data_IF_489312294976
#
_entry.id   IF_489312294976
#
_cell.length_a   1.000
_cell.length_b   1.000
_cell.length_c   1.000
_cell.angle_alpha   90.00
_cell.angle_beta   90.00
_cell.angle_gamma   90.00
#
_symmetry.space_group_name_H-M   'P 1'
#
loop_
_entity.id
_entity.type
_entity.pdbx_description
1 polymer ?
#
# COMPACT_ATOMS: atom_id res chain seq x y z
N UNK A 1 -30.69 10.14 8.62
CA UNK A 1 -31.64 9.45 8.37
C UNK A 1 -30.12 8.53 9.64
N UNK A 2 -29.52 8.75 10.93
CA UNK A 2 -28.92 7.76 11.60
C UNK A 2 -28.87 6.56 11.89
N UNK A 3 -28.14 5.93 10.67
CA UNK A 3 -27.78 4.38 11.02
C UNK A 3 -27.65 3.75 12.30
N UNK A 4 -28.77 3.00 13.07
CA UNK A 4 -28.11 1.81 13.85
C UNK A 4 -27.07 1.93 13.43
N UNK A 5 -25.95 1.18 14.68
CA UNK A 5 -24.85 0.19 14.14
C UNK A 5 -24.68 -0.97 14.17
N UNK A 6 -25.88 -1.45 14.00
CA UNK A 6 -26.60 -2.87 13.67
C UNK A 6 -26.96 -3.08 12.81
N UNK A 7 -28.16 -2.22 12.19
CA UNK A 7 -28.23 -2.22 10.26
C UNK A 7 -26.90 -1.57 9.79
N UNK A 8 -26.09 -0.95 9.88
CA UNK A 8 -25.34 -1.06 9.36
C UNK A 8 -24.05 -2.20 9.21
N UNK A 9 -23.68 -3.00 10.27
CA UNK A 9 -22.89 -3.90 10.25
C UNK A 9 -23.91 -4.94 9.16
N UNK A 10 -25.37 -5.24 9.42
CA UNK A 10 -25.57 -5.63 8.82
C UNK A 10 -25.78 -5.82 7.03
N UNK A 11 -26.09 -4.50 6.91
CA UNK A 11 -25.79 -3.86 5.38
C UNK A 11 -24.53 -3.93 4.97
N UNK A 12 -23.48 -3.85 5.67
CA UNK A 12 -21.93 -3.87 5.22
C UNK A 12 -21.44 -5.93 5.37
N UNK A 13 -22.46 -6.59 6.17
CA UNK A 13 -22.33 -7.90 5.94
C UNK A 13 -22.48 -8.65 4.59
N UNK A 14 -23.59 -8.33 4.41
CA UNK A 14 -24.74 -8.49 3.01
C UNK A 14 -23.99 -8.10 1.50
N UNK A 15 -23.52 -6.75 1.45
CA UNK A 15 -22.43 -6.80 0.65
C UNK A 15 -21.13 -6.87 0.59
N UNK A 16 -20.51 -7.71 1.64
CA UNK A 16 -19.72 -8.70 1.71
C UNK A 16 -19.97 -10.18 1.03
N UNK A 17 -21.36 -10.65 1.04
CA UNK A 17 -21.77 -11.68 0.64
C UNK A 17 -22.24 -11.52 -0.97
N UNK A 18 -22.85 -10.48 -1.24
CA UNK A 18 -23.36 -10.60 -2.38
C UNK A 18 -22.15 -9.69 -3.60
N UNK A 19 -21.10 -8.94 -3.08
CA UNK A 19 -19.71 -8.91 -3.87
C UNK A 19 -19.82 -7.54 -4.46
N UNK A 20 -21.10 -6.60 -4.36
CA UNK A 20 -21.34 -5.29 -4.68
C UNK A 20 -21.94 -4.54 -4.23
N UNK A 21 -22.19 -3.50 -4.29
CA UNK A 21 -22.91 -2.44 -3.31
C UNK A 21 -23.33 -1.11 -4.50
N UNK A 22 -24.76 -0.43 -3.94
CA UNK A 22 -25.34 0.41 -5.13
C UNK A 22 -24.67 2.21 -4.67
N UNK A 23 -23.84 3.09 -4.96
CA UNK A 23 -23.65 4.09 -4.99
C UNK A 23 -24.15 5.11 -5.57
N UNK A 24 -24.76 6.18 -5.60
CA UNK A 24 -25.46 7.33 -6.70
C UNK A 24 -26.00 6.81 -7.63
N UNK A 25 -27.23 5.26 -8.04
CA UNK A 25 -27.36 4.45 -8.74
C UNK A 25 -26.47 3.67 -9.73
N UNK A 26 -25.26 3.88 -8.95
CA UNK A 26 -23.92 2.75 -9.84
C UNK A 26 -24.27 1.81 -9.22
N UNK A 27 -23.92 0.58 -9.41
CA UNK A 27 -23.31 -0.57 -9.28
C UNK A 27 -21.62 -0.59 -8.98
N UNK A 28 -21.27 -0.58 -7.87
CA UNK A 28 -19.86 -1.08 -7.20
C UNK A 28 -19.46 -2.35 -6.90
N UNK A 29 -18.80 -3.19 -7.83
CA UNK A 29 -17.70 -4.18 -7.48
C UNK A 29 -16.94 -4.38 -6.21
N UNK A 30 -16.73 -5.58 -5.27
CA UNK A 30 -15.73 -5.68 -4.66
C UNK A 30 -14.92 -5.87 -5.21
N UNK A 31 -13.71 -5.32 -5.22
CA UNK A 31 -11.95 -5.65 -5.74
C UNK A 31 -11.65 -7.07 -4.68
N UNK A 32 -11.97 -7.49 -3.72
CA UNK A 32 -11.41 -8.40 -3.37
C UNK A 32 -12.65 -9.94 -3.25
N UNK A 33 -12.07 -10.96 -3.64
CA UNK A 33 -12.95 -11.77 -3.42
C UNK A 33 -13.46 -12.46 -2.10
N UNK A 34 -14.01 -13.23 -1.84
CA UNK A 34 -14.58 -13.97 0.08
C UNK A 34 -13.46 -14.44 0.36
N UNK A 35 -12.88 -15.52 -0.24
CA UNK A 35 -11.49 -16.28 -0.09
C UNK A 35 -10.33 -15.03 0.65
N UNK A 36 -10.04 -14.02 -0.32
CA UNK A 36 -9.02 -13.04 0.17
C UNK A 36 -9.55 -12.40 1.15
N UNK A 37 -10.92 -11.86 1.77
CA UNK A 37 -11.20 -11.22 2.61
C UNK A 37 -11.23 -12.17 3.76
N UNK A 38 -11.41 -13.51 3.94
CA UNK A 38 -10.98 -14.20 4.88
C UNK A 38 -9.31 -14.66 5.48
N UNK A 39 -8.47 -14.26 4.93
CA UNK A 39 -7.55 -14.37 4.90
C UNK A 39 -7.12 -14.06 6.33
N UNK A 40 -6.12 -14.10 7.44
CA UNK A 40 -5.50 -14.14 8.44
C UNK A 40 -4.29 -14.80 8.65
N UNK A 41 -3.54 -14.28 9.05
CA UNK A 41 -2.19 -14.77 9.30
C UNK A 41 -2.02 -14.80 11.07
N UNK A 42 -2.28 -15.47 11.74
CA UNK A 42 -1.62 -15.47 13.49
C UNK A 42 -0.58 -15.57 13.92
N UNK A 43 0.36 -14.46 14.39
CA UNK A 43 1.43 -14.66 14.93
C UNK A 43 1.05 -14.47 16.76
N UNK A 44 1.37 -15.91 17.45
CA UNK A 44 1.55 -16.13 18.53
C UNK A 44 2.28 -15.34 19.50
N UNK A 45 2.66 -15.04 20.84
CA UNK A 45 3.96 -14.62 21.06
C UNK A 45 5.18 -15.15 21.30
N UNK A 46 5.66 -16.47 20.66
CA UNK A 46 6.67 -16.84 20.83
C UNK A 46 6.65 -16.57 19.15
N UNK A 47 5.97 -16.35 18.02
CA UNK A 47 6.53 -16.22 16.76
C UNK A 47 6.62 -14.49 16.91
N UNK A 48 5.89 -13.70 17.68
CA UNK A 48 6.41 -12.99 17.62
C UNK A 48 8.01 -12.19 18.27
N UNK A 49 8.13 -13.22 18.90
CA UNK A 49 9.74 -12.96 19.84
C UNK A 49 10.87 -13.38 18.72
N UNK A 50 10.23 -14.48 17.79
CA UNK A 50 11.41 -14.84 16.76
C UNK A 50 11.47 -13.93 15.59
N UNK A 51 10.37 -13.46 15.41
CA UNK A 51 10.51 -12.17 14.55
C UNK A 51 11.22 -11.20 14.65
N UNK A 52 11.17 -10.77 16.29
CA UNK A 52 12.32 -9.81 16.90
C UNK A 52 13.23 -9.90 16.90
N UNK A 53 14.04 -11.15 16.84
CA UNK A 53 15.74 -11.85 17.01
C UNK A 53 16.21 -12.10 15.64
N UNK A 54 14.65 -12.05 14.28
CA UNK A 54 15.19 -12.58 12.86
C UNK A 54 16.48 -11.23 13.10
N UNK A 55 17.61 -11.84 11.75
CA UNK A 55 18.57 -11.30 11.03
C UNK A 55 18.46 -11.43 9.69
N UNK A 56 19.25 -10.42 8.75
CA UNK A 56 18.82 -10.26 7.57
C UNK A 56 17.60 -10.24 7.29
N UNK A 57 16.73 -9.20 8.00
CA UNK A 57 15.68 -8.40 7.69
C UNK A 57 15.60 -7.46 6.52
N UNK A 58 14.74 -7.78 5.24
CA UNK A 58 14.83 -6.62 4.26
C UNK A 58 14.52 -5.57 4.83
N UNK A 59 15.41 -4.07 4.35
CA UNK A 59 14.79 -2.89 4.69
C UNK A 59 15.24 -2.01 3.61
N UNK A 60 14.71 -0.88 3.34
CA UNK A 60 14.51 -0.35 2.02
C UNK A 60 16.09 0.65 2.08
N UNK A 61 16.82 0.57 1.31
CA UNK A 61 18.12 1.26 0.96
C UNK A 61 17.98 2.68 0.95
N UNK A 62 16.65 2.95 1.09
CA UNK A 62 16.39 4.78 0.76
C UNK A 62 16.80 5.75 2.10
N UNK A 63 17.82 6.72 2.23
CA UNK A 63 17.24 7.89 3.33
C UNK A 63 16.33 7.92 3.21
N UNK A 64 15.51 7.44 3.99
CA UNK A 64 13.91 8.40 3.92
C UNK A 64 14.21 8.70 5.13
N UNK A 65 13.47 10.46 5.20
CA UNK A 65 13.36 10.71 6.39
C UNK A 65 11.73 10.15 7.23
N UNK A 66 11.92 9.53 8.27
CA UNK A 66 10.73 8.58 9.19
C UNK A 66 9.82 9.86 9.18
N UNK A 67 8.23 10.32 8.54
CA UNK A 67 7.09 10.93 8.82
C UNK A 67 6.28 10.73 9.99
N UNK A 68 6.09 11.31 10.90
CA UNK A 68 5.34 10.83 11.61
C UNK A 68 3.88 12.33 12.04
N UNK A 69 2.72 11.57 12.06
CA UNK A 69 1.95 12.81 12.43
C UNK A 69 0.94 12.45 13.39
N UNK A 70 0.10 13.29 13.90
CA UNK A 70 -1.12 12.68 14.31
C UNK A 70 -2.53 13.56 14.26
N UNK A 71 -3.78 12.97 13.24
CA UNK A 71 -4.92 13.79 13.46
C UNK A 71 -6.22 13.26 14.34
N UNK A 72 -6.75 13.96 14.61
CA UNK A 72 -8.20 13.83 15.10
C UNK A 72 -9.05 13.41 14.42
N UNK A 73 -9.15 11.88 13.62
CA UNK A 73 -9.84 11.40 12.74
C UNK A 73 -10.51 9.81 13.12
N UNK A 74 -10.52 8.88 12.37
CA UNK A 74 -10.86 7.81 12.66
C UNK A 74 -9.63 7.42 11.70
N UNK A 75 -9.16 5.81 11.91
CA UNK A 75 -8.17 5.23 11.24
C UNK A 75 -8.66 4.91 9.90
N UNK A 76 -9.59 4.49 9.37
CA UNK A 76 -9.69 4.01 8.07
C UNK A 76 -9.82 5.80 7.37
N UNK A 77 -10.32 6.39 7.46
CA UNK A 77 -10.94 7.92 7.16
C UNK A 77 -9.42 8.30 7.03
N UNK A 78 -8.09 8.37 8.05
CA UNK A 78 -6.63 8.37 7.65
C UNK A 78 -5.79 7.69 6.63
N UNK A 79 -6.24 6.49 6.65
CA UNK A 79 -5.69 5.73 5.50
C UNK A 79 -6.02 5.85 4.19
N UNK A 80 -7.60 6.34 4.31
CA UNK A 80 -7.97 6.75 2.94
C UNK A 80 -7.30 7.79 2.54
N UNK A 81 -7.13 8.95 3.24
CA UNK A 81 -6.72 9.97 3.18
C UNK A 81 -5.41 10.03 2.83
N UNK A 82 -4.67 8.96 3.40
CA UNK A 82 -2.99 8.91 2.90
C UNK A 82 -2.79 7.70 1.75
N UNK A 83 -3.80 7.55 1.12
CA UNK A 83 -3.33 6.26 -0.39
C UNK A 83 -3.38 7.27 -1.44
N UNK A 84 -2.32 7.00 -2.17
CA UNK A 84 -2.04 7.47 -3.26
C UNK A 84 -2.86 7.02 -4.09
N UNK A 85 -2.99 8.64 -4.74
CA UNK A 85 -4.38 8.49 -6.03
C UNK A 85 -4.30 7.87 -7.17
N UNK A 86 -2.81 6.96 -7.38
CA UNK A 86 -2.65 5.59 -8.65
C UNK A 86 -2.15 4.58 -7.87
N UNK A 87 -3.86 3.91 -8.26
CA UNK A 87 -4.27 2.41 -7.73
C UNK A 87 -3.01 0.77 -8.12
N UNK A 88 -2.05 1.27 -7.72
CA UNK A 88 -1.07 0.43 -8.01
C UNK A 88 -1.04 -0.31 -6.02
N UNK A 89 -1.22 -1.20 -6.39
CA UNK A 89 -1.37 -1.77 -4.61
C UNK A 89 -1.12 -3.33 -4.35
N UNK A 90 -0.13 -3.87 -5.61
CA UNK A 90 -0.36 -5.33 -5.44
C UNK A 90 1.18 -5.46 -4.09
N UNK A 91 2.10 -5.01 -3.54
CA UNK A 91 3.00 -5.08 -2.42
C UNK A 91 2.87 -4.58 -1.44
N UNK A 92 3.09 -5.53 -0.12
CA UNK A 92 3.34 -4.79 1.16
C UNK A 92 3.67 -3.32 1.58
N UNK A 93 4.42 -3.23 0.70
CA UNK A 93 5.54 -1.87 0.74
C UNK A 93 4.84 -0.56 0.58
N UNK A 94 3.50 -0.99 -0.73
CA UNK A 94 2.74 0.31 -0.93
C UNK A 94 1.43 0.29 0.32
N UNK A 95 1.14 -0.69 0.92
CA UNK A 95 -0.62 -0.84 1.62
C UNK A 95 -0.09 -0.66 2.57
N UNK A 96 -0.83 0.29 3.40
CA UNK A 96 -1.13 0.91 4.41
C UNK A 96 -1.30 -0.20 5.49
N UNK A 97 -0.90 -0.08 6.48
CA UNK A 97 -0.81 -0.97 7.96
C UNK A 97 -2.06 -0.34 9.16
N UNK A 98 -3.21 -0.85 9.14
CA UNK A 98 -3.84 0.16 10.36
C UNK A 98 -3.66 -1.03 11.77
N UNK A 99 -3.65 -0.15 12.44
CA UNK A 99 -3.77 -0.58 14.11
C UNK A 99 -5.14 -0.89 14.20
N UNK A 100 -5.63 -2.45 14.46
CA UNK A 100 -7.12 -2.56 15.08
C UNK A 100 -6.98 -2.21 16.47
N UNK A 101 -7.27 -1.66 17.19
CA UNK A 101 -7.42 -1.46 18.83
C UNK A 101 -8.42 -3.16 19.36
N UNK A 102 -7.88 -3.89 19.45
CA UNK A 102 -8.99 -5.33 19.59
C UNK A 102 -9.41 -5.62 20.66
N UNK A 103 -10.36 -6.48 20.64
CA UNK A 103 -10.60 -7.24 21.62
C UNK A 103 -9.65 -8.54 21.63
N UNK A 104 -9.02 -9.18 22.83
CA UNK A 104 -8.30 -9.96 23.01
C UNK A 104 -9.32 -11.34 22.98
N UNK A 105 -10.45 -11.65 23.15
CA UNK A 105 -11.31 -12.99 23.11
C UNK A 105 -12.42 -12.36 22.38
N UNK A 106 -12.84 -11.76 21.75
CA UNK A 106 -13.81 -12.00 20.80
C UNK A 106 -14.00 -11.40 19.20
N UNK A 107 -14.17 -12.16 18.56
CA UNK A 107 -13.86 -11.15 17.11
C UNK A 107 -14.83 -10.11 17.00
N UNK A 108 -13.76 -8.68 16.49
CA UNK A 108 -14.83 -7.06 16.04
C UNK A 108 -15.53 -7.06 17.51
N UNK A 109 -15.34 -7.72 18.78
CA UNK A 109 -15.54 -6.95 20.35
C UNK A 109 -16.96 -7.18 20.03
N UNK A 110 -17.47 -5.95 20.36
CA UNK A 110 -19.40 -6.05 20.50
C UNK A 110 -20.13 -5.33 19.42
N UNK A 111 -19.48 -5.72 18.19
CA UNK A 111 -19.89 -5.28 16.76
C UNK A 111 -21.54 -5.25 16.47
N UNK A 112 -21.66 -7.02 16.71
CA UNK A 112 -22.93 -7.25 16.62
C UNK A 112 -23.86 -6.73 17.25
N UNK A 113 -23.77 -6.25 18.66
CA UNK A 113 -24.03 -5.75 19.94
C UNK A 113 -24.23 -4.76 19.74
N UNK A 114 -23.60 -3.16 18.81
CA UNK A 114 -23.68 -2.15 18.19
C UNK A 114 -23.09 -1.50 19.10
N UNK A 115 -21.52 -1.91 19.84
CA UNK A 115 -20.75 -0.92 20.89
C UNK A 115 -20.05 -0.16 19.55
N UNK A 116 -19.59 0.62 19.78
CA UNK A 116 -18.66 1.92 19.00
C UNK A 116 -17.14 2.49 19.25
N UNK A 117 -16.55 1.00 19.86
CA UNK A 117 -14.83 1.06 19.65
C UNK A 117 -14.46 1.52 18.55
N UNK A 118 -13.52 1.69 18.42
CA UNK A 118 -12.34 1.70 16.97
C UNK A 118 -12.81 0.34 16.31
N UNK A 119 -12.32 -1.00 16.98
CA UNK A 119 -12.43 -2.31 16.48
C UNK A 119 -13.76 -2.22 15.72
N UNK A 120 -14.74 -2.14 16.58
CA UNK A 120 -16.03 -2.39 15.53
C UNK A 120 -16.74 -1.31 14.62
N UNK A 121 -16.05 -0.30 14.86
CA UNK A 121 -16.02 0.97 13.68
C UNK A 121 -15.64 0.34 12.22
N UNK A 122 -14.41 -0.25 12.45
CA UNK A 122 -13.56 -1.21 11.72
C UNK A 122 -14.46 -2.04 10.73
N UNK A 123 -14.77 -2.72 11.58
CA UNK A 123 -15.91 -4.07 11.60
C UNK A 123 -17.16 -3.46 10.75
N UNK A 124 -17.76 -2.43 10.79
CA UNK A 124 -18.75 -1.72 10.28
C UNK A 124 -18.96 -1.14 8.48
N UNK A 125 -17.41 -0.98 8.48
CA UNK A 125 -17.11 0.07 7.17
C UNK A 125 -15.93 -0.81 6.62
N UNK A 126 -15.64 -2.35 6.77
CA UNK A 126 -15.28 -2.31 6.08
C UNK A 126 -15.28 -4.17 6.03
N UNK A 127 -14.81 -5.17 5.09
CA UNK A 127 -14.79 -6.42 4.97
C UNK A 127 -13.75 -7.19 6.66
N UNK A 128 -13.19 -6.49 7.68
CA UNK A 128 -12.43 -6.75 8.55
C UNK A 128 -12.84 -8.27 9.17
N UNK A 129 -13.93 -7.84 9.55
CA UNK A 129 -14.59 -8.69 10.43
C UNK A 129 -14.62 -10.10 9.94
N UNK A 130 -14.91 -10.29 8.38
CA UNK A 130 -14.77 -12.10 7.82
C UNK A 130 -13.56 -12.82 8.14
N UNK A 131 -12.29 -11.60 8.27
CA UNK A 131 -11.16 -11.93 8.31
C UNK A 131 -10.52 -12.66 10.34
N UNK A 132 -11.68 -11.58 10.88
CA UNK A 132 -11.26 -12.04 12.45
C UNK A 132 -12.68 -13.21 12.79
N UNK A 133 -13.48 -13.51 12.21
CA UNK A 133 -14.35 -14.66 12.34
C UNK A 133 -13.70 -15.65 11.44
N UNK A 134 -12.88 -15.29 10.56
CA UNK A 134 -12.05 -17.05 10.17
C UNK A 134 -11.51 -18.22 11.06
N UNK A 135 -11.47 -19.15 10.41
CA UNK A 135 -10.92 -20.09 10.78
C UNK A 135 -9.55 -20.24 11.43
N UNK A 136 -8.11 -19.04 10.44
CA UNK A 136 -7.41 -18.61 10.19
C UNK A 136 -7.11 -17.90 11.63
N UNK A 137 -8.09 -16.91 11.59
CA UNK A 137 -7.49 -15.89 13.25
C UNK A 137 -8.13 -16.89 13.71
N UNK A 138 -9.02 -18.01 14.54
CA UNK A 138 -9.34 -18.50 15.58
C UNK A 138 -7.96 -18.79 16.99
N UNK A 139 -7.20 -19.27 16.65
CA UNK A 139 -5.58 -19.44 17.44
C UNK A 139 -5.82 -18.33 18.38
N UNK A 140 -5.43 -17.00 17.77
CA UNK A 140 -5.63 -15.86 18.06
C UNK A 140 -6.60 -15.73 19.19
N UNK A 141 -7.39 -15.89 19.49
CA UNK A 141 -8.90 -15.85 20.44
C UNK A 141 -8.50 -17.22 21.29
N UNK A 142 -8.15 -18.24 21.03
CA UNK A 142 -8.32 -19.63 21.78
C UNK A 142 -7.10 -19.10 22.78
N UNK A 143 -5.56 -18.82 21.95
CA UNK A 143 -5.05 -17.96 23.10
C UNK A 143 -4.65 -17.54 23.92
N UNK A 144 -5.69 -15.89 24.16
CA UNK A 144 -6.10 -14.99 24.90
C UNK A 144 -7.10 -15.51 25.46
N UNK A 145 -7.91 -16.48 25.37
CA UNK A 145 -9.13 -16.67 26.39
C UNK A 145 -8.41 -17.91 27.22
N UNK A 146 -7.47 -18.55 26.75
CA UNK A 146 -6.31 -19.72 28.08
C UNK A 146 -5.56 -18.75 28.88
N UNK A 147 -5.09 -17.47 28.84
CA UNK A 147 -4.61 -16.76 29.49
C UNK A 147 -5.29 -16.63 30.88
N UNK A 148 -6.77 -16.20 30.82
CA UNK A 148 -7.33 -15.80 31.60
C UNK A 148 -6.96 -14.53 32.31
N UNK A 149 -6.33 -13.69 31.85
CA UNK A 149 -6.13 -12.43 32.25
C UNK A 149 -6.59 -11.28 31.57
N UNK A 150 -6.63 -9.90 32.43
CA UNK A 150 -6.89 -8.92 31.33
C UNK A 150 -5.94 -7.90 30.81
N UNK A 151 -4.79 -8.62 30.79
CA UNK A 151 -3.56 -8.12 30.43
C UNK A 151 -3.15 -8.13 29.03
N UNK A 152 -4.09 -9.21 28.73
CA UNK A 152 -3.82 -9.94 26.72
C UNK A 152 -2.75 -10.72 27.34
N UNK A 153 -1.96 -10.82 25.04
CA UNK A 153 -0.85 -11.04 24.94
C UNK A 153 -0.39 -10.55 23.90
N UNK A 154 1.12 -11.05 23.62
CA UNK A 154 1.57 -10.10 22.26
C UNK A 154 1.06 -10.78 21.01
N UNK A 155 0.45 -11.27 20.96
CA UNK A 155 0.01 -12.16 20.16
C UNK A 155 -1.02 -10.98 19.25
N UNK A 156 -0.30 -11.52 17.75
CA UNK A 156 -0.79 -10.42 16.52
C UNK A 156 -1.61 -11.30 15.07
N UNK A 157 -2.58 -10.54 14.94
CA UNK A 157 -3.29 -10.97 13.26
C UNK A 157 -3.20 -10.46 12.72
N UNK A 158 -2.78 -10.23 11.38
CA UNK A 158 -2.46 -9.56 10.43
C UNK A 158 -3.48 -9.90 9.29
N UNK A 159 -4.03 -9.32 8.47
CA UNK A 159 -5.38 -9.49 7.62
C UNK A 159 -4.73 -8.84 6.10
N UNK A 160 -4.08 -9.42 5.47
CA UNK A 160 -3.25 -8.94 4.33
C UNK A 160 -4.20 -7.82 3.69
N UNK A 161 -5.04 -8.35 3.69
CA UNK A 161 -6.58 -7.23 2.72
C UNK A 161 -7.73 -7.20 3.37
N UNK A 162 -8.21 -5.58 2.92
CA UNK A 162 -9.55 -5.31 3.75
C UNK A 162 -9.94 -4.06 3.28
N UNK A 163 -11.09 -4.40 2.60
CA UNK A 163 -11.96 -3.77 1.69
C UNK A 163 -12.74 -2.78 2.19
N UNK A 164 -12.47 -1.85 2.48
CA UNK A 164 -12.98 -0.36 3.28
C UNK A 164 -14.05 0.36 1.95
N UNK A 165 -15.85 0.00 2.63
CA UNK A 165 -16.49 0.46 1.75
C UNK A 165 -17.21 1.69 1.96
N UNK A 166 -17.29 2.18 3.32
CA UNK A 166 -17.81 3.68 3.40
C UNK A 166 -16.82 4.97 4.39
N UNK A 167 -16.92 5.57 4.06
CA UNK A 167 -16.32 6.86 4.79
C UNK A 167 -16.69 7.17 6.24
N UNK A 168 -15.88 7.99 7.30
CA UNK A 168 -16.65 8.45 8.47
C UNK A 168 -17.45 8.09 8.99
N UNK A 169 -18.53 9.22 7.97
CA UNK A 169 -19.75 9.62 8.25
C UNK A 169 -20.63 8.14 8.13
N UNK A 170 -20.11 6.58 7.69
CA UNK A 170 -21.30 5.33 7.39
C UNK A 170 -21.58 5.67 6.06
N UNK A 171 -21.58 6.40 5.55
CA UNK A 171 -21.73 6.55 3.72
C UNK A 171 -21.11 5.62 2.96
N UNK A 172 -21.37 5.26 2.07
CA UNK A 172 -20.80 4.19 1.47
C UNK A 172 -20.09 4.94 0.28
N UNK A 173 -18.39 4.62 -0.19
CA UNK A 173 -18.28 5.28 -0.93
C UNK A 173 -17.64 5.13 -2.14
N UNK A 174 -17.52 6.12 -3.08
CA UNK A 174 -17.68 5.89 -4.72
C UNK A 174 -16.88 5.11 -4.99
N UNK A 175 -15.59 4.88 -4.41
CA UNK A 175 -14.68 3.98 -4.83
C UNK A 175 -14.00 3.44 -3.37
N UNK A 176 -14.29 2.14 -3.28
CA UNK A 176 -13.38 1.09 -2.02
C UNK A 176 -11.95 1.20 -1.98
N UNK A 177 -11.17 0.78 -1.12
CA UNK A 177 -10.16 0.96 -0.83
C UNK A 177 -9.53 -0.01 -0.21
N UNK A 178 -8.45 -0.55 -0.85
CA UNK A 178 -8.20 -2.11 -0.20
C UNK A 178 -6.94 -1.54 1.35
N UNK A 179 -7.02 -1.76 2.54
CA UNK A 179 -5.66 -1.45 3.56
C UNK A 179 -5.11 -3.19 4.12
N UNK A 180 -4.46 -3.06 4.69
CA UNK A 180 -3.97 -4.16 5.47
C UNK A 180 -4.33 -3.66 6.77
N UNK A 181 -4.50 -4.78 7.44
CA UNK A 181 -4.91 -4.71 9.49
C UNK A 181 -4.02 -5.28 10.23
N UNK A 182 -3.19 -4.86 11.45
CA UNK A 182 -3.21 -5.46 12.05
C UNK A 182 -3.93 -5.60 13.63
N UNK A 183 -3.66 -6.84 13.83
CA UNK A 183 -5.33 -6.43 15.18
C UNK A 183 -4.00 -6.87 16.68
N UNK A 184 -4.05 -6.20 17.89
CA UNK A 184 -3.34 -6.40 18.91
C UNK A 184 -4.04 -5.44 20.06
N UNK A 185 -4.15 -6.64 20.80
CA UNK A 185 -4.73 -5.93 21.89
C UNK A 185 -3.87 -5.26 23.13
N UNK A 186 -5.07 -4.22 23.76
CA UNK A 186 -4.04 -3.54 24.28
C UNK A 186 -4.48 -4.21 25.50
N UNK A 187 -3.53 -4.00 26.79
CA UNK A 187 -3.98 -4.40 28.17
C UNK A 187 -5.10 -3.91 28.77
N UNK A 188 -6.06 -4.47 29.19
CA UNK A 188 -7.47 -3.92 29.87
C UNK A 188 -6.91 -3.72 31.44
N UNK A 189 -6.20 -2.56 31.43
CA UNK A 189 -6.54 -1.86 33.17
C UNK A 189 -7.06 -1.20 34.12
N UNK A 190 -8.68 -0.99 33.25
CA UNK A 190 -9.38 -0.06 33.73
C UNK A 190 -9.94 -1.05 34.94
N UNK A 191 -9.65 -1.97 35.53
CA UNK A 191 -10.12 -3.23 36.58
C UNK A 191 -9.16 -3.53 37.41
N UNK A 192 -7.70 -2.79 36.79
CA UNK A 192 -6.60 -2.80 37.69
C UNK A 192 -5.43 -3.34 36.87
N UNK A 193 -4.17 -3.43 37.33
CA UNK A 193 -3.54 -3.75 36.46
C UNK A 193 -2.57 -5.15 37.32
N UNK A 194 -3.30 -6.37 37.52
CA UNK A 194 -3.20 -7.82 38.22
C UNK A 194 -2.04 -7.65 39.43
N UNK A 195 -1.67 -6.95 40.20
CA UNK A 195 -0.67 -6.29 40.67
C UNK A 195 0.40 -6.14 40.39
N UNK A 196 0.82 -5.52 39.09
CA UNK A 196 2.12 -5.09 38.24
C UNK A 196 1.83 -3.57 38.73
N UNK A 197 3.83 -3.45 39.36
CA UNK A 197 3.93 -1.95 39.24
C UNK A 197 3.99 -1.32 37.94
N UNK A 198 3.82 0.31 38.10
CA UNK A 198 4.03 1.13 37.13
C UNK A 198 5.40 0.42 36.21
N UNK A 199 5.86 0.36 36.74
CA UNK A 199 7.31 -0.17 35.59
C UNK A 199 7.14 -1.23 34.20
N UNK A 200 6.70 -2.51 35.65
CA UNK A 200 6.55 -3.78 34.72
C UNK A 200 5.76 -3.66 33.72
N UNK A 201 4.18 -2.74 34.17
CA UNK A 201 3.26 -2.70 33.13
C UNK A 201 3.92 -1.83 31.80
N UNK A 202 4.68 -0.78 31.79
CA UNK A 202 4.81 0.13 31.02
C UNK A 202 6.19 -1.00 30.00
N UNK A 203 7.21 -1.61 31.04
CA UNK A 203 8.14 -2.51 30.33
C UNK A 203 6.97 -3.40 28.83
N UNK A 204 5.95 -4.18 29.68
CA UNK A 204 5.26 -4.86 28.90
C UNK A 204 4.80 -4.32 27.94
N UNK A 205 4.01 -3.71 27.88
CA UNK A 205 3.09 -2.46 27.10
C UNK A 205 4.47 -2.25 25.56
N UNK A 206 5.42 -1.67 26.18
CA UNK A 206 6.78 -1.17 25.32
C UNK A 206 7.26 -2.30 25.00
N UNK A 207 7.28 -3.47 24.99
CA UNK A 207 7.83 -4.85 24.51
C UNK A 207 6.79 -4.90 23.74
N UNK A 208 5.35 -5.03 24.12
CA UNK A 208 4.14 -5.23 22.76
C UNK A 208 3.80 -4.39 21.65
N UNK A 209 4.05 -3.15 21.93
CA UNK A 209 4.81 -1.84 21.05
C UNK A 209 5.74 -2.33 19.83
N UNK A 210 7.03 -2.74 20.62
CA UNK A 210 8.00 -2.81 19.70
C UNK A 210 7.91 -4.21 19.16
N UNK A 211 6.93 -5.65 19.14
CA UNK A 211 6.51 -6.49 18.62
C UNK A 211 5.74 -6.09 17.19
N UNK A 212 4.70 -5.19 17.70
CA UNK A 212 4.05 -4.78 16.40
C UNK A 212 5.09 -3.83 15.82
N UNK A 213 5.62 -3.07 15.67
CA UNK A 213 6.39 -2.53 14.86
C UNK A 213 7.40 -3.33 14.17
N UNK A 214 8.22 -4.56 14.64
CA UNK A 214 9.18 -5.29 14.38
C UNK A 214 8.45 -6.31 13.40
N UNK A 215 7.11 -6.49 13.95
CA UNK A 215 6.33 -7.60 12.61
C UNK A 215 6.17 -7.18 11.47
N UNK A 216 5.44 -5.47 12.40
CA UNK A 216 5.23 -4.76 10.90
C UNK A 216 6.34 -4.52 9.73
N UNK A 217 7.66 -4.19 10.09
CA UNK A 217 8.82 -3.77 9.46
C UNK A 217 9.23 -5.37 8.88
N UNK A 218 9.25 -6.39 9.39
CA UNK A 218 9.72 -7.71 9.07
C UNK A 218 8.52 -8.28 8.08
N UNK A 219 7.27 -7.89 7.48
CA UNK A 219 6.10 -7.94 6.91
C UNK A 219 6.83 -7.05 5.54
N UNK A 220 7.44 -6.37 5.58
CA UNK A 220 7.50 -4.94 4.65
C UNK A 220 6.52 -4.05 4.61
N UNK A 221 5.51 -3.61 5.94
CA UNK A 221 4.90 -2.63 5.42
C UNK A 221 5.33 -1.14 6.18
N UNK A 222 5.64 -0.13 5.01
CA UNK A 222 6.58 1.16 5.33
C UNK A 222 5.56 2.03 5.42
N UNK A 223 4.25 1.46 5.44
CA UNK A 223 3.21 3.19 6.18
C UNK A 223 1.99 2.45 6.83
N UNK A 224 2.13 3.32 8.09
CA UNK A 224 1.04 2.68 9.27
C UNK A 224 0.54 3.80 9.39
N UNK A 225 -0.81 3.06 10.13
CA UNK A 225 -1.62 4.14 10.60
C UNK A 225 -1.85 3.27 11.95
N UNK A 226 -1.69 3.86 13.46
CA UNK A 226 -2.00 3.43 14.58
C UNK A 226 -2.68 4.52 15.05
N UNK A 227 -3.05 4.18 16.72
CA UNK A 227 -4.29 4.76 17.09
C UNK A 227 -3.67 5.02 18.89
N UNK A 228 -4.66 5.55 19.45
CA UNK A 228 -4.18 5.38 21.14
C UNK A 228 -4.86 4.51 21.65
N UNK A 229 -3.42 3.35 21.67
CA UNK A 229 -3.79 1.78 22.16
C UNK A 229 -4.43 1.69 23.39
N UNK A 230 -5.74 1.07 23.67
CA UNK A 230 -6.01 0.72 24.85
C UNK A 230 -6.45 2.05 25.72
N UNK A 231 -6.37 3.40 24.73
CA UNK A 231 -6.97 4.63 25.60
C UNK A 231 -8.35 5.06 25.91
N UNK A 232 -9.45 4.14 25.37
CA UNK A 232 -11.07 4.23 25.70
C UNK A 232 -11.38 3.42 26.58
N UNK A 233 -11.53 1.82 25.61
CA UNK A 233 -12.74 1.36 26.47
C UNK A 233 -11.61 0.71 27.33
N UNK A 234 -10.78 0.56 27.55
CA UNK A 234 -9.79 -0.35 27.96
C UNK A 234 -8.55 0.64 29.36
N UNK A 235 -8.98 1.61 29.43
CA UNK A 235 -8.28 2.43 30.54
C UNK A 235 -7.17 3.40 30.75
N UNK A 236 -6.10 2.83 29.73
CA UNK A 236 -4.63 3.07 29.50
C UNK A 236 -5.14 4.71 29.26
N UNK A 237 -3.47 4.97 30.32
CA UNK A 237 -3.35 6.58 29.95
C UNK A 237 -2.66 6.86 28.68
N UNK A 238 -3.24 7.76 27.77
CA UNK A 238 -3.11 8.24 26.80
C UNK A 238 -1.76 9.03 26.90
N UNK A 239 -0.98 9.59 27.94
CA UNK A 239 0.29 10.08 27.68
C UNK A 239 1.18 9.17 27.84
N UNK A 240 1.06 8.13 28.76
CA UNK A 240 1.72 7.39 28.88
C UNK A 240 1.89 6.26 27.51
N UNK A 241 0.93 5.60 27.02
CA UNK A 241 1.38 5.17 25.59
C UNK A 241 1.92 6.03 24.57
N UNK A 242 1.20 7.13 24.51
CA UNK A 242 2.14 7.88 23.30
C UNK A 242 3.76 8.47 23.66
N UNK A 243 3.91 8.39 24.75
CA UNK A 243 5.74 8.54 25.20
C UNK A 243 5.93 6.77 24.87
N UNK A 244 5.04 5.60 25.36
CA UNK A 244 5.97 4.60 24.63
C UNK A 244 6.02 4.23 23.34
N UNK A 245 4.94 4.74 22.16
CA UNK A 245 4.99 4.63 20.83
C UNK A 245 6.17 5.80 20.85
N UNK A 246 6.38 6.69 21.44
CA UNK A 246 7.69 7.58 20.52
C UNK A 246 9.22 6.99 20.99
N UNK A 247 8.67 6.37 22.39
CA UNK A 247 10.23 5.77 22.78
C UNK A 247 10.70 4.50 21.51
N UNK A 248 9.56 3.49 21.54
CA UNK A 248 9.55 2.24 20.76
C UNK A 248 10.17 3.00 19.22
N UNK A 249 9.83 4.13 19.09
CA UNK A 249 10.33 4.58 17.21
C UNK A 249 11.72 4.82 17.43
N UNK A 250 12.08 5.70 18.53
CA UNK A 250 13.01 6.39 18.72
C UNK A 250 14.35 5.85 19.00
N UNK A 251 14.13 4.93 19.88
CA UNK A 251 15.12 3.47 19.82
C UNK A 251 14.74 2.24 19.37
N UNK A 252 14.12 2.24 18.29
CA UNK A 252 14.23 1.47 17.18
C UNK A 252 15.18 1.10 16.96
N UNK A 253 15.05 -0.56 17.04
CA UNK A 253 16.04 -1.10 16.88
C UNK A 253 16.20 -2.54 15.96
N UNK A 254 16.23 -2.84 14.73
CA UNK A 254 15.81 -3.99 13.95
C UNK A 254 17.11 -4.27 13.23
N UNK A 255 17.95 -5.32 13.35
CA UNK A 255 19.03 -5.87 12.91
C UNK A 255 19.88 -5.05 12.42
N UNK A 256 20.23 -4.20 13.82
CA UNK A 256 21.26 -3.00 13.50
C UNK A 256 20.37 -1.72 12.94
N UNK A 257 19.47 -1.63 12.15
CA UNK A 257 18.95 -0.57 11.88
C UNK A 257 17.16 0.12 12.26
N UNK A 258 17.76 1.76 12.18
CA UNK A 258 16.65 2.40 12.62
C UNK A 258 15.37 2.30 12.00
N UNK A 259 14.36 2.93 12.41
CA UNK A 259 13.08 2.64 12.00
C UNK A 259 12.84 3.55 10.81
N UNK A 260 13.72 4.53 10.39
CA UNK A 260 13.58 5.15 9.24
C UNK A 260 14.17 4.39 7.76
N UNK A 261 14.42 2.63 8.40
CA UNK A 261 15.37 2.23 7.49
C UNK A 261 13.78 1.18 7.02
N UNK A 262 12.90 1.15 7.43
CA UNK A 262 11.39 0.31 7.75
C UNK A 262 10.33 1.09 6.73
N UNK A 263 10.32 2.55 7.68
CA UNK A 263 9.09 2.78 7.81
C UNK A 263 9.17 4.28 7.00
N UNK A 264 8.42 4.63 6.02
CA UNK A 264 8.29 6.21 5.31
C UNK A 264 7.45 7.00 6.45
N UNK A 265 6.22 6.21 6.75
CA UNK A 265 5.28 7.00 7.57
C UNK A 265 4.58 6.33 8.46
N UNK A 266 4.57 6.68 9.56
CA UNK A 266 3.66 6.37 11.12
C UNK A 266 2.77 7.63 11.53
N UNK A 267 1.28 7.19 10.71
CA UNK A 267 0.69 8.08 11.20
C UNK A 267 0.15 7.80 12.79
N UNK A 268 -0.95 8.20 13.41
CA UNK A 268 -1.74 8.02 14.36
C UNK A 268 -3.16 8.89 14.02
N UNK A 269 -4.33 7.87 13.95
CA UNK A 269 -5.56 8.36 13.94
C UNK A 269 -5.91 7.99 15.27
N UNK A 270 -6.38 9.47 15.89
CA UNK A 270 -7.11 9.55 17.32
C UNK A 270 -8.26 10.41 17.63
N UNK A 271 -9.08 9.88 17.14
CA UNK A 271 -10.60 10.17 17.06
C UNK A 271 -10.74 10.33 18.65
N UNK A 272 -11.18 11.64 19.20
CA UNK A 272 -11.36 11.92 20.17
C UNK A 272 -12.41 13.28 20.26
N UNK A 273 -13.56 12.92 21.27
CA UNK A 273 -14.48 13.50 20.64
C UNK A 273 -14.95 14.27 22.25
N UNK A 274 -14.48 13.84 23.10
CA UNK A 274 -14.12 14.44 24.41
C UNK A 274 -13.64 16.26 24.57
N UNK A 275 -14.52 17.18 25.36
CA UNK A 275 -14.39 18.17 25.74
C UNK A 275 -13.07 18.66 25.60
N UNK A 276 -11.88 18.41 26.27
CA UNK A 276 -10.51 18.63 26.49
C UNK A 276 -9.35 17.85 25.46
N UNK A 277 -10.26 17.12 24.49
CA UNK A 277 -9.37 15.88 23.51
C UNK A 277 -8.35 15.77 24.40
N UNK A 278 -8.24 14.67 25.51
CA UNK A 278 -7.35 14.79 25.89
C UNK A 278 -5.85 13.74 25.34
N UNK A 279 -6.69 12.40 24.82
CA UNK A 279 -6.38 11.37 23.84
C UNK A 279 -5.32 12.18 22.78
N UNK A 280 -6.12 12.49 21.99
CA UNK A 280 -5.85 13.61 20.78
C UNK A 280 -4.49 14.36 21.49
N UNK A 281 -4.33 15.15 22.35
CA UNK A 281 -3.56 15.93 22.58
C UNK A 281 -2.64 15.35 23.13
N UNK A 282 -2.64 14.23 24.04
CA UNK A 282 -1.16 13.53 24.34
C UNK A 282 -0.40 12.77 22.77
N UNK A 283 -0.79 12.17 22.23
CA UNK A 283 -0.18 11.88 21.37
C UNK A 283 0.14 13.24 20.16
N UNK A 284 -0.72 14.03 19.87
CA UNK A 284 -0.27 15.06 19.17
C UNK A 284 0.51 16.31 19.62
N UNK A 285 1.57 15.88 20.73
CA UNK A 285 2.89 16.69 21.70
C UNK A 285 3.75 15.93 20.83
N UNK A 286 4.10 14.31 20.93
CA UNK A 286 4.72 13.93 20.32
C UNK A 286 4.96 13.45 18.76
N UNK A 287 3.72 13.78 18.32
CA UNK A 287 3.76 12.95 16.90
C UNK A 287 3.42 14.27 16.02
N UNK A 288 3.20 15.42 16.52
CA UNK A 288 2.28 16.75 15.28
C UNK A 288 3.37 17.69 14.99
N UNK A 289 5.21 17.33 15.49
CA UNK A 289 5.96 18.02 15.12
C UNK A 289 7.08 17.44 14.09
N UNK A 290 6.89 16.46 13.59
CA UNK A 290 8.16 15.33 13.05
C UNK A 290 7.49 16.13 11.57
N UNK A 291 6.76 16.45 11.07
CA UNK A 291 6.27 16.26 10.05
C UNK A 291 6.40 18.33 9.61
N UNK A 292 7.64 18.56 9.07
CA UNK A 292 8.11 19.58 8.64
C UNK A 292 8.07 19.50 6.77
N UNK A 293 7.42 18.70 6.35
CA UNK A 293 7.72 17.99 4.91
C UNK A 293 6.34 18.00 4.42
N UNK A 294 5.31 17.55 4.76
CA UNK A 294 4.11 17.77 3.95
C UNK A 294 3.77 18.62 2.64
N UNK A 295 4.14 20.08 3.12
CA UNK A 295 4.42 21.20 2.28
C UNK A 295 5.43 21.05 0.85
N UNK A 296 6.49 20.16 1.55
CA UNK A 296 7.02 20.14 0.10
C UNK A 296 7.24 18.93 -0.38
N UNK A 297 6.85 17.40 0.29
CA UNK A 297 6.69 16.78 -0.39
C UNK A 297 4.89 16.86 -1.20
N UNK A 298 4.31 17.47 -0.97
CA UNK A 298 3.55 17.92 -1.97
C UNK A 298 3.93 18.57 -3.48
N UNK A 299 4.53 19.53 -3.04
CA UNK A 299 5.33 20.58 -3.83
C UNK A 299 6.12 19.72 -4.99
N UNK A 300 6.96 18.56 -4.03
CA UNK A 300 7.98 17.84 -5.23
C UNK A 300 6.86 16.73 -5.57
N UNK A 301 5.75 15.59 -5.43
CA UNK A 301 4.66 15.11 -6.10
C UNK A 301 4.08 15.65 -6.83
N UNK A 302 3.51 17.11 -6.43
CA UNK A 302 2.79 17.79 -8.08
C UNK A 302 4.05 18.32 -8.94
N UNK A 303 5.18 18.49 -8.29
CA UNK A 303 6.77 18.80 -8.91
C UNK A 303 7.24 17.57 -9.91
N UNK A 304 6.75 16.51 -9.29
CA UNK A 304 7.17 15.13 -9.82
C UNK A 304 6.22 14.79 -11.06
N UNK A 305 4.90 15.01 -10.40
CA UNK A 305 4.16 14.56 -11.48
C UNK A 305 3.79 15.13 -12.92
N UNK A 306 4.09 16.59 -12.71
CA UNK A 306 4.42 17.49 -13.96
C UNK A 306 5.54 16.85 -14.69
N UNK A 307 6.69 16.71 -13.82
CA UNK A 307 7.86 16.49 -14.61
C UNK A 307 7.85 15.07 -15.17
N UNK A 308 7.13 14.07 -14.61
CA UNK A 308 7.18 12.87 -15.14
C UNK A 308 6.09 12.77 -16.53
N UNK A 309 4.79 13.65 -15.82
CA UNK A 309 4.18 13.84 -17.34
C UNK A 309 4.74 14.32 -18.72
N UNK A 310 5.49 15.47 -18.34
CA UNK A 310 6.71 15.58 -19.78
C UNK A 310 7.37 14.71 -20.18
N UNK A 311 8.09 13.73 -19.46
CA UNK A 311 9.02 12.92 -19.36
C UNK A 311 7.96 11.95 -20.56
N UNK A 312 7.24 11.62 -19.99
CA UNK A 312 6.45 10.37 -20.99
C UNK A 312 6.24 10.98 -21.95
N UNK A 313 5.92 12.15 -22.08
CA UNK A 313 5.10 12.81 -23.72
C UNK A 313 6.31 13.17 -24.85
N UNK A 314 8.09 13.62 -23.95
CA UNK A 314 8.80 13.22 -24.48
C UNK A 314 9.55 11.91 -25.03
N UNK A 315 8.85 10.69 -24.26
CA UNK A 315 9.22 9.40 -24.82
C UNK A 315 8.32 9.09 -25.86
N UNK A 316 7.04 9.30 -25.64
CA UNK A 316 6.27 9.11 -26.70
C UNK A 316 6.40 10.03 -28.08
N UNK A 317 7.09 10.75 -28.14
CA UNK A 317 7.09 11.48 -29.17
C UNK A 317 8.60 11.52 -29.45
N UNK A 318 9.39 10.98 -28.97
CA UNK A 318 10.59 10.46 -29.26
C UNK A 318 10.78 9.25 -30.37
N UNK A 319 10.01 8.05 -29.66
CA UNK A 319 9.44 7.08 -30.22
C UNK A 319 8.34 7.30 -31.44
N UNK A 320 7.52 8.05 -31.36
CA UNK A 320 6.25 7.94 -32.35
C UNK A 320 7.36 9.15 -33.74
N UNK A 321 7.83 10.15 -33.69
CA UNK A 321 8.66 10.91 -34.70
C UNK A 321 9.84 10.37 -35.08
N UNK A 322 10.46 9.05 -34.45
CA UNK A 322 11.27 8.33 -34.82
C UNK A 322 10.85 7.13 -36.14
N UNK A 323 9.73 6.68 -35.61
CA UNK A 323 8.86 5.99 -36.46
C UNK A 323 8.61 6.72 -37.50
N UNK A 324 7.73 7.81 -37.07
CA UNK A 324 7.28 8.84 -38.55
C UNK A 324 8.33 9.13 -39.48
N UNK A 325 9.41 9.94 -39.05
CA UNK A 325 10.85 9.46 -40.08
C UNK A 325 11.32 8.35 -40.64
N UNK A 326 11.34 7.40 -39.83
CA UNK A 326 11.78 6.43 -40.26
C UNK A 326 10.74 5.59 -41.98
N UNK A 327 9.42 5.84 -41.27
CA UNK A 327 8.11 5.62 -42.13
C UNK A 327 8.47 6.37 -43.65
N UNK A 328 8.83 7.50 -43.53
CA UNK A 328 9.06 8.85 -44.14
C UNK A 328 9.90 8.76 -45.35
N UNK A 329 11.05 7.67 -44.48
CA UNK A 329 12.05 7.76 -45.58
C UNK A 329 12.57 6.51 -46.11
N UNK A 330 11.78 5.08 -45.57
CA UNK A 330 11.84 4.37 -45.81
C UNK A 330 11.96 4.06 -47.37
N UNK A 331 10.89 4.11 -48.03
CA UNK A 331 10.95 4.19 -49.64
C UNK A 331 11.54 5.23 -50.67
N UNK A 332 12.61 5.47 -49.98
CA UNK A 332 13.89 6.44 -50.26
C UNK A 332 15.54 5.66 -49.39
N UNK A 333 15.51 5.11 -49.03
CA UNK A 333 16.72 4.80 -48.32
C UNK A 333 17.79 4.12 -48.41
N UNK A 334 17.79 4.07 -49.86
CA UNK A 334 18.77 3.18 -50.57
C UNK A 334 18.69 3.63 -52.05
N UNK A 335 17.59 5.12 -52.47
CA UNK A 335 17.95 5.73 -53.55
C UNK A 335 18.70 7.39 -53.40
N UNK A 336 19.68 7.20 -54.63
CA UNK A 336 20.46 8.24 -55.15
C UNK A 336 19.75 9.80 -54.92
N UNK A 337 19.85 10.70 -54.38
CA UNK A 337 19.43 12.28 -54.41
C UNK A 337 18.44 12.49 -55.55
N UNK A 338 19.69 12.51 -56.63
CA UNK A 338 18.91 12.36 -58.32
C UNK A 338 17.52 11.35 -58.64
N UNK A 339 17.81 10.39 -58.07
CA UNK A 339 16.98 9.52 -58.55
C UNK A 339 15.49 9.99 -57.41
N UNK A 340 15.89 10.18 -56.00
CA UNK A 340 14.64 11.10 -55.19
C UNK A 340 14.13 12.47 -55.98
N UNK A 341 14.88 13.30 -55.86
CA UNK A 341 14.09 14.28 -56.78
C UNK A 341 13.41 14.37 -58.09
N UNK A 342 13.96 13.19 -59.14
CA UNK A 342 13.33 12.92 -60.06
C UNK A 342 12.10 11.97 -60.27
N UNK A 343 12.27 11.55 -58.53
CA UNK A 343 10.55 10.89 -58.35
C UNK A 343 9.71 11.31 -57.46
N UNK A 344 10.05 12.58 -57.17
CA UNK A 344 9.33 13.18 -55.77
C UNK A 344 9.19 14.95 -56.05
N UNK A 345 10.11 15.16 -57.24
CA UNK A 345 10.20 16.89 -57.54
C UNK A 345 11.16 17.29 -56.12
N UNK A 346 11.22 18.70 -56.72
CA UNK A 346 12.55 19.50 -55.82
C UNK A 346 12.48 19.32 -54.22
N UNK A 347 11.38 19.01 -53.97
CA UNK A 347 11.24 18.87 -52.31
C UNK A 347 11.72 17.51 -51.77
N UNK A 348 12.11 16.84 -52.54
CA UNK A 348 11.98 15.31 -52.04
C UNK A 348 10.60 14.59 -51.41
N UNK A 349 11.14 13.63 -50.65
CA UNK A 349 9.50 12.65 -50.18
C UNK A 349 8.68 13.67 -49.09
N UNK A 350 7.58 14.11 -49.07
CA UNK A 350 6.74 14.97 -48.48
C UNK A 350 5.59 13.93 -47.86
N UNK A 351 5.22 12.96 -48.63
CA UNK A 351 4.13 11.93 -47.69
C UNK A 351 4.62 10.64 -47.86
N UNK A 352 3.76 9.66 -47.43
CA UNK A 352 4.28 7.98 -47.17
C UNK A 352 4.32 7.66 -48.61
N UNK A 353 4.86 6.80 -48.63
CA UNK A 353 4.73 5.80 -49.66
C UNK A 353 4.45 4.49 -49.04
N UNK A 354 2.92 4.63 -49.16
CA UNK A 354 2.32 2.99 -49.07
C UNK A 354 2.70 1.42 -49.93
N UNK A 355 2.83 0.89 -48.92
CA UNK A 355 3.11 -0.37 -49.38
C UNK A 355 1.83 -0.98 -50.24
N UNK A 356 1.96 -1.32 -51.35
CA UNK A 356 0.13 -1.54 -52.11
C UNK A 356 -0.35 -2.97 -51.53
N UNK A 357 0.08 -3.66 -50.82
CA UNK A 357 -0.27 -5.12 -50.28
C UNK A 357 -0.85 -4.80 -48.79
N UNK A 358 -0.35 -4.03 -48.00
CA UNK A 358 -0.64 -3.55 -46.51
C UNK A 358 -1.23 -2.22 -46.76
N UNK A 359 -1.43 -1.80 -47.74
CA UNK A 359 -2.17 -0.13 -47.58
C UNK A 359 -1.48 0.40 -46.42
N UNK A 360 -0.18 0.51 -45.88
CA UNK A 360 0.10 1.18 -44.87
C UNK A 360 1.76 1.27 -45.35
N UNK A 361 2.10 2.77 -44.76
CA UNK A 361 3.47 2.88 -44.76
C UNK A 361 4.70 1.93 -43.57
N UNK A 362 5.47 1.65 -44.42
CA UNK A 362 6.37 0.39 -43.86
C UNK A 362 7.66 1.43 -42.98
N UNK A 363 8.07 0.51 -41.66
CA UNK A 363 9.20 0.94 -41.05
C UNK A 363 10.06 0.17 -41.02
N UNK A 364 11.33 0.97 -40.66
CA UNK A 364 12.46 -0.34 -41.11
C UNK A 364 12.82 -1.07 -39.86
N UNK A 365 14.39 -1.83 -39.53
CA UNK A 365 14.82 -2.11 -38.83
C UNK A 365 15.05 -1.11 -37.89
N UNK A 366 15.18 0.19 -37.87
CA UNK A 366 15.52 1.33 -36.93
C UNK A 366 14.29 1.52 -36.35
N UNK A 367 13.41 1.71 -36.28
CA UNK A 367 11.87 1.68 -35.70
C UNK A 367 11.85 0.56 -34.56
N UNK A 368 12.40 -0.66 -35.47
CA UNK A 368 11.95 -2.15 -34.46
C UNK A 368 12.97 -2.00 -33.53
N UNK A 369 14.43 -1.78 -34.14
CA UNK A 369 15.21 -2.18 -32.89
C UNK A 369 15.18 -1.05 -31.96
N UNK A 370 14.35 0.22 -32.05
CA UNK A 370 14.23 0.95 -31.24
C UNK A 370 13.29 0.40 -30.20
N UNK A 371 12.36 0.29 -30.30
CA UNK A 371 11.31 -0.45 -29.70
C UNK A 371 11.68 -1.70 -29.17
N UNK A 372 12.93 -2.38 -29.70
CA UNK A 372 13.15 -3.84 -29.09
C UNK A 372 14.14 -3.15 -27.56
N UNK A 373 14.81 -1.81 -27.97
CA UNK A 373 15.55 -1.31 -26.94
C UNK A 373 14.70 -0.70 -25.72
N UNK A 374 13.69 -0.30 -25.95
CA UNK A 374 13.04 0.78 -24.88
C UNK A 374 12.30 -0.92 -24.00
N UNK A 375 11.94 -1.38 -24.72
CA UNK A 375 11.19 -2.88 -24.33
C UNK A 375 12.54 -3.90 -22.87
N UNK A 376 13.46 -3.59 -23.33
CA UNK A 376 15.10 -4.40 -22.75
C UNK A 376 14.89 -3.55 -21.64
N UNK A 377 14.89 -2.10 -21.65
CA UNK A 377 15.00 -1.29 -20.57
C UNK A 377 13.87 -1.52 -19.67
N UNK A 378 12.13 -1.38 -19.80
CA UNK A 378 11.33 -1.71 -19.30
C UNK A 378 11.34 -2.93 -18.58
N UNK A 379 11.95 -4.11 -18.90
CA UNK A 379 11.77 -4.94 -18.52
C UNK A 379 13.38 -5.11 -17.28
N UNK A 380 13.88 -4.37 -17.77
CA UNK A 380 14.73 -4.56 -16.87
C UNK A 380 14.78 -3.70 -15.65
N UNK A 381 14.32 -2.61 -15.74
CA UNK A 381 13.32 -1.85 -14.44
C UNK A 381 12.46 -2.45 -14.04
N UNK A 382 11.90 -2.94 -14.37
CA UNK A 382 10.67 -3.69 -13.94
C UNK A 382 11.21 -4.91 -12.85
N UNK A 383 12.46 -5.56 -13.57
CA UNK A 383 12.75 -6.65 -12.69
C UNK A 383 13.57 -5.86 -11.27
N UNK A 384 14.46 -4.84 -11.44
CA UNK A 384 15.17 -4.17 -10.48
C UNK A 384 14.51 -3.64 -9.57
N UNK A 385 13.18 -3.65 -9.97
CA UNK A 385 11.98 -3.00 -9.01
C UNK A 385 11.61 -4.44 -8.16
N UNK A 386 11.84 -5.41 -8.58
CA UNK A 386 11.14 -7.00 -7.75
C UNK A 386 12.03 -7.77 -7.64
N UNK A 387 13.20 -7.51 -8.14
CA UNK A 387 14.22 -8.73 -7.46
C UNK A 387 15.70 -7.94 -6.32
N UNK A 388 16.00 -8.60 -5.60
CA UNK A 388 17.46 -8.02 -5.04
C UNK A 388 18.44 -8.43 -5.80
N UNK A 389 18.73 -8.90 -6.89
CA UNK A 389 19.78 -9.29 -7.98
C UNK A 389 19.78 -7.65 -8.70
N UNK A 390 20.61 -6.88 -8.93
CA UNK A 390 21.13 -5.58 -9.74
C UNK A 390 21.40 -6.90 -11.34
N UNK A 391 20.94 -6.36 -11.93
CA UNK A 391 21.24 -6.87 -13.30
C UNK A 391 21.37 -5.56 -14.21
N UNK A 392 22.94 -5.62 -14.74
CA UNK A 392 23.50 -4.83 -16.05
C UNK A 392 21.92 -4.50 -16.74
N UNK A 393 21.53 -3.27 -17.30
CA UNK A 393 20.14 -2.59 -18.32
C UNK A 393 20.94 -3.25 -19.44
N UNK A 394 22.15 -3.55 -19.80
CA UNK A 394 22.80 -4.05 -20.95
C UNK A 394 22.34 -5.33 -21.43
N UNK A 395 22.23 -6.02 -20.26
CA UNK A 395 22.13 -7.48 -20.54
C UNK A 395 20.52 -7.83 -21.12
N UNK A 396 19.54 -7.11 -20.32
CA UNK A 396 18.07 -6.98 -21.09
C UNK A 396 17.89 -5.99 -22.02
N UNK A 397 18.72 -5.43 -22.57
CA UNK A 397 18.42 -4.84 -24.25
C UNK A 397 19.17 -6.17 -24.81
N UNK A 398 20.69 -6.74 -24.54
CA UNK A 398 21.11 -7.94 -25.06
C UNK A 398 19.83 -8.78 -25.93
N UNK A 399 19.26 -9.70 -24.61
CA UNK A 399 18.08 -10.33 -24.68
C UNK A 399 16.64 -10.15 -25.78
N UNK A 400 16.66 -8.56 -25.54
CA UNK A 400 15.72 -7.94 -26.92
C UNK A 400 15.96 -8.02 -27.91
N UNK A 401 17.31 -7.83 -27.82
CA UNK A 401 17.97 -7.81 -29.48
C UNK A 401 17.62 -9.24 -30.09
N UNK A 402 18.13 -10.14 -29.39
CA UNK A 402 17.82 -11.67 -29.45
C UNK A 402 16.44 -12.20 -29.95
N UNK A 403 15.65 -11.89 -29.28
CA UNK A 403 14.30 -12.15 -29.65
C UNK A 403 13.61 -10.93 -30.88
N UNK A 404 14.17 -9.89 -31.07
CA UNK A 404 14.00 -9.46 -32.24
C UNK A 404 14.87 -9.86 -33.52
N UNK A 405 15.92 -10.89 -33.17
CA UNK A 405 16.68 -11.12 -34.20
C UNK A 405 15.88 -12.57 -34.66
N UNK A 406 15.19 -12.73 -34.02
CA UNK A 406 13.79 -14.35 -34.16
C UNK A 406 13.25 -13.83 -35.09
N UNK A 407 12.55 -12.54 -34.96
CA UNK A 407 11.50 -12.30 -35.67
C UNK A 407 11.81 -11.97 -37.44
N UNK A 408 13.39 -11.74 -37.70
CA UNK A 408 13.98 -11.78 -38.74
C UNK A 408 14.03 -12.72 -39.63
N UNK A 409 14.08 -14.12 -38.60
CA UNK A 409 14.29 -15.13 -39.30
C UNK A 409 13.19 -16.48 -39.59
N UNK A 410 12.15 -15.71 -39.03
CA UNK A 410 10.78 -16.86 -39.75
C UNK A 410 10.28 -16.30 -41.31
N UNK A 411 10.34 -17.42 -41.59
CA UNK A 411 9.97 -17.08 -43.44
C UNK A 411 8.70 -17.23 -43.44
N UNK A 412 7.94 -15.76 -43.48
CA UNK A 412 6.29 -16.06 -43.33
C UNK A 412 5.17 -14.75 -42.22
N UNK A 413 6.63 -13.68 -41.87
CA UNK A 413 6.27 -13.13 -41.18
C UNK A 413 6.36 -11.75 -41.52
N UNK A 414 7.02 -11.49 -42.80
CA UNK A 414 6.72 -10.14 -43.83
C UNK A 414 5.99 -9.67 -43.79
N UNK A 415 5.43 -8.90 -43.14
CA UNK A 415 4.14 -7.68 -43.42
C UNK A 415 3.03 -8.28 -42.43
N UNK A 416 3.49 -7.61 -41.29
CA UNK A 416 2.11 -7.63 -39.80
C UNK A 416 2.58 -7.27 -38.82
N UNK A 417 2.84 -5.70 -38.32
CA UNK A 417 3.04 -5.30 -36.99
C UNK A 417 2.53 -3.62 -37.17
#
# INVERSE_FOLDING_TARGET
MRYDNISMLHDTMQIMEQGYYMVNGKRKDLKLSRSRMEEARVYLPDDVEEICQKTDVVHTTGAWNLCCSCENMDSFALAVKRCPESGYWDCAARRILVLNLANPVHPGGGVRRGAKAQEEDLCRKSSLLLSLESAAARPYYEYNRSLNTYMGSDAIIITPEVEVIREENGKLMEESVVVSVMTCAAPMVRYGMEGMTDAEYQAMVYRRITGMLKTAAYLGYQRLVLGAFGCGAFGNDARIMSDLFFRALKEFNYDGMEAKAFFRRVDFAVLDHSADQYNYREFSRNFSHICREEEDEKRRVSGRIKKTEVYLDAIRGSLIGGAVGDALGYAVEFRTEKAIFESYGPNGITSYALDPAAGKALISDDTQMTLFTANGLLVWETREAMSEISAKPRMYVDLAYRDWLKTQRCPGQRGGG
#
